data_IF_958679033899
#
_entry.id   IF_958679033899
#
_cell.length_a   1.000
_cell.length_b   1.000
_cell.length_c   1.000
_cell.angle_alpha   90.00
_cell.angle_beta   90.00
_cell.angle_gamma   90.00
#
_symmetry.space_group_name_H-M   'P 1'
#
loop_
_entity.id
_entity.type
_entity.pdbx_description
1 polymer ?
#
# COMPACT_ATOMS: atom_id res chain seq x y z
N UNK A 1 8.26 -15.77 -11.18
CA UNK A 1 8.89 -15.19 -9.55
C UNK A 1 7.79 -13.92 -9.59
N UNK A 2 7.27 -13.81 -8.33
CA UNK A 2 6.92 -11.84 -8.30
C UNK A 2 8.04 -11.31 -8.47
N UNK A 3 7.77 -9.85 -9.00
CA UNK A 3 8.74 -8.99 -8.76
C UNK A 3 8.74 -8.53 -7.10
N UNK A 4 10.03 -7.93 -6.82
CA UNK A 4 10.22 -7.67 -5.62
C UNK A 4 9.27 -6.95 -4.94
N UNK A 5 8.98 -5.43 -5.63
CA UNK A 5 7.99 -4.56 -5.56
C UNK A 5 6.59 -5.10 -5.16
N UNK A 6 6.25 -6.19 -6.11
CA UNK A 6 4.81 -7.01 -5.90
C UNK A 6 4.67 -7.46 -4.37
N UNK A 7 6.08 -7.93 -3.70
CA UNK A 7 5.97 -8.42 -2.80
C UNK A 7 6.34 -7.70 -1.27
N UNK A 8 6.87 -6.48 -1.61
CA UNK A 8 7.10 -5.54 -0.68
C UNK A 8 5.60 -4.57 -0.59
N UNK A 9 4.67 -4.08 -1.61
CA UNK A 9 3.11 -4.01 -1.66
C UNK A 9 2.30 -4.87 -0.82
N UNK A 10 2.52 -6.40 -0.83
CA UNK A 10 1.64 -7.29 -0.28
C UNK A 10 1.87 -7.27 1.11
N UNK A 11 3.32 -7.21 1.75
CA UNK A 11 3.57 -7.01 3.12
C UNK A 11 2.97 -5.84 3.88
N UNK A 12 3.08 -4.88 3.00
CA UNK A 12 2.25 -3.60 3.52
C UNK A 12 0.82 -3.64 3.63
N UNK A 13 0.09 -3.95 2.10
CA UNK A 13 -0.86 -4.22 2.74
C UNK A 13 -1.49 -5.39 3.60
N UNK A 14 -1.00 -6.52 4.05
CA UNK A 14 -0.69 -7.55 5.26
C UNK A 14 -0.74 -6.52 6.45
N UNK A 15 -0.16 -5.55 6.53
CA UNK A 15 0.30 -5.28 7.81
C UNK A 15 -1.09 -4.52 8.03
N UNK A 16 -0.96 -3.28 6.50
CA UNK A 16 -2.62 -2.73 7.60
C UNK A 16 -3.66 -3.46 8.05
N UNK A 17 -4.09 -4.45 6.92
CA UNK A 17 -4.99 -5.39 7.22
C UNK A 17 -4.60 -6.00 9.16
N UNK A 18 -3.44 -6.00 9.39
CA UNK A 18 -3.57 -6.55 11.22
C UNK A 18 -3.75 -5.42 12.16
N UNK A 19 -3.55 -4.23 11.70
CA UNK A 19 -3.35 -3.21 12.64
C UNK A 19 -4.63 -2.45 12.52
N UNK A 20 -5.17 -2.38 11.44
CA UNK A 20 -7.01 -2.08 11.22
C UNK A 20 -8.28 -3.17 11.67
N UNK A 21 -7.46 -4.26 11.74
CA UNK A 21 -8.32 -5.49 12.12
C UNK A 21 -9.41 -5.41 11.04
N UNK A 22 -9.08 -5.46 9.99
CA UNK A 22 -10.43 -5.23 8.52
C UNK A 22 -9.75 -6.22 7.71
N UNK A 23 -10.56 -7.10 7.19
CA UNK A 23 -10.25 -7.76 6.06
C UNK A 23 -10.07 -7.13 4.56
N UNK A 24 -10.51 -6.00 3.96
CA UNK A 24 -10.02 -5.44 2.82
C UNK A 24 -9.95 -4.41 3.23
N UNK A 25 -8.88 -3.27 2.56
CA UNK A 25 -8.56 -2.29 2.28
C UNK A 25 -9.58 -1.51 1.48
N UNK A 26 -10.08 0.12 1.67
CA UNK A 26 -10.76 1.30 0.80
C UNK A 26 -9.73 1.41 -0.04
N UNK A 27 -10.37 2.29 -1.39
CA UNK A 27 -9.31 2.53 -2.81
C UNK A 27 -8.35 3.97 -1.83
N UNK A 28 -9.17 4.78 -0.28
CA UNK A 28 -8.66 5.90 0.19
C UNK A 28 -7.11 5.21 1.00
N UNK A 29 -7.35 4.08 2.03
CA UNK A 29 -6.32 3.45 2.47
C UNK A 29 -5.95 2.72 1.77
N UNK A 30 -5.95 2.16 0.66
CA UNK A 30 -5.08 1.40 -0.33
C UNK A 30 -3.97 2.50 -0.77
N UNK A 31 -4.31 3.99 -0.96
CA UNK A 31 -4.15 5.12 -1.09
C UNK A 31 -2.69 5.68 -0.48
N UNK A 32 -2.75 5.57 0.86
CA UNK A 32 -2.39 5.99 1.98
C UNK A 32 -1.25 4.74 2.44
N UNK A 33 -1.56 3.42 1.68
CA UNK A 33 -0.33 2.44 1.81
C UNK A 33 0.32 2.77 0.69
N UNK A 34 0.35 3.44 -0.33
CA UNK A 34 0.96 3.56 -1.40
C UNK A 34 1.83 4.97 -0.91
N UNK A 35 1.29 5.55 -0.38
CA UNK A 35 2.07 7.06 0.26
C UNK A 35 3.32 6.71 1.41
N UNK A 36 3.02 5.49 1.90
CA UNK A 36 3.68 5.11 3.48
C UNK A 36 4.84 3.97 2.30
N UNK A 37 4.62 3.23 1.43
CA UNK A 37 5.43 2.95 0.68
C UNK A 37 6.36 4.45 -0.21
N UNK A 38 6.48 5.38 -0.11
CA UNK A 38 6.93 6.04 -0.75
C UNK A 38 6.67 6.89 -2.16
N UNK A 39 5.40 6.48 -2.52
CA UNK A 39 4.47 7.03 -4.02
C UNK A 39 4.08 8.37 -3.09
N UNK A 40 4.70 9.54 -4.37
CA UNK A 40 4.30 10.58 -4.03
C UNK A 40 3.88 10.89 -5.29
N UNK A 41 2.85 11.81 -5.22
CA UNK A 41 2.44 12.32 -6.56
C UNK A 41 3.40 13.61 -6.92
N UNK A 42 3.90 13.39 -8.47
CA UNK A 42 5.05 14.36 -8.90
C UNK A 42 3.92 15.60 -9.07
N UNK A 43 4.29 16.60 -8.62
CA UNK A 43 3.68 18.17 -9.24
C UNK A 43 4.36 17.56 -10.76
N UNK A 44 3.07 17.42 -11.40
CA UNK A 44 3.35 17.85 -12.97
C UNK A 44 3.05 19.28 -13.06
N UNK A 45 4.29 19.79 -13.63
CA UNK A 45 4.04 21.57 -14.36
C UNK A 45 2.47 20.99 -15.31
#
# INVERSE_FOLDING_TARGET
MLEPAVLEFINAVNHFKSTQQKPFPTWSEIFEIFQGLGYRKSDAE
#
